data_IF_420535131542
#
_entry.id   IF_420535131542
#
_cell.length_a   1.000
_cell.length_b   1.000
_cell.length_c   1.000
_cell.angle_alpha   90.00
_cell.angle_beta   90.00
_cell.angle_gamma   90.00
#
_symmetry.space_group_name_H-M   'P 1'
#
loop_
_entity.id
_entity.type
_entity.pdbx_description
1 polymer ?
#
# COMPACT_ATOMS: atom_id res chain seq x y z
N UNK A 1 -8.92 49.98 15.90
CA UNK A 1 -8.84 49.16 15.38
C UNK A 1 -10.21 47.85 16.61
N UNK A 2 -10.59 47.34 16.06
CA UNK A 2 -11.62 46.95 16.94
C UNK A 2 -10.60 45.23 17.73
N UNK A 3 -10.83 45.21 18.70
CA UNK A 3 -10.44 44.16 19.83
C UNK A 3 -10.96 43.23 18.95
N UNK A 4 -9.51 41.94 18.44
CA UNK A 4 -9.96 40.65 17.73
C UNK A 4 -10.14 40.09 19.37
N UNK A 5 -11.29 39.61 19.09
CA UNK A 5 -12.23 38.40 20.24
C UNK A 5 -11.19 36.84 19.85
N UNK A 6 -11.06 36.55 20.93
CA UNK A 6 -10.65 34.59 20.66
C UNK A 6 -11.35 34.16 19.71
N UNK A 7 -10.85 33.32 19.04
CA UNK A 7 -11.69 32.31 18.18
C UNK A 7 -12.51 31.03 19.69
N UNK A 8 -13.21 30.73 19.50
CA UNK A 8 -14.05 30.12 20.53
C UNK A 8 -14.77 29.11 19.73
N UNK A 9 -14.60 27.79 20.18
CA UNK A 9 -15.50 26.75 19.77
C UNK A 9 -16.63 26.13 21.25
N UNK A 10 -17.80 25.95 20.85
CA UNK A 10 -18.44 24.78 22.12
C UNK A 10 -17.89 23.68 21.91
N UNK A 11 -18.84 22.90 22.72
CA UNK A 11 -17.94 21.41 23.10
C UNK A 11 -18.24 20.30 21.81
N UNK A 12 -19.02 20.19 21.29
CA UNK A 12 -20.01 19.65 19.95
C UNK A 12 -19.10 19.91 19.29
N UNK A 13 -18.55 20.97 19.04
CA UNK A 13 -17.41 21.95 17.68
C UNK A 13 -16.13 21.28 17.84
N UNK A 14 -16.05 21.25 19.30
CA UNK A 14 -14.70 20.90 20.00
C UNK A 14 -13.99 19.18 19.79
N UNK A 15 -15.03 18.47 19.88
CA UNK A 15 -15.25 17.60 19.56
C UNK A 15 -15.00 17.07 18.43
N UNK A 16 -15.60 17.91 17.23
CA UNK A 16 -16.02 17.16 16.05
C UNK A 16 -14.28 17.76 15.03
N UNK A 17 -13.92 19.04 15.56
CA UNK A 17 -12.64 19.67 15.43
C UNK A 17 -11.46 18.36 15.67
N UNK A 18 -11.75 17.85 16.57
CA UNK A 18 -10.81 16.73 17.75
C UNK A 18 -10.62 15.62 16.56
N UNK A 19 -11.90 14.94 16.14
CA UNK A 19 -12.16 13.41 15.59
C UNK A 19 -11.53 13.78 14.03
N UNK A 20 -12.01 15.09 13.79
CA UNK A 20 -11.19 14.85 12.02
C UNK A 20 -10.25 15.25 12.19
N UNK A 21 -9.38 15.95 13.10
CA UNK A 21 -8.12 16.43 13.31
C UNK A 21 -6.77 14.88 13.51
N UNK A 22 -7.51 14.03 14.63
CA UNK A 22 -7.35 12.88 14.78
C UNK A 22 -7.03 12.11 13.24
N UNK A 23 -8.50 12.01 12.85
CA UNK A 23 -8.09 11.20 11.67
C UNK A 23 -7.30 11.92 10.23
N UNK A 24 -7.48 13.59 10.10
CA UNK A 24 -6.34 13.56 9.34
C UNK A 24 -4.91 13.72 9.57
N UNK A 25 -4.43 13.64 10.66
CA UNK A 25 -2.96 13.31 11.03
C UNK A 25 -2.62 11.56 10.62
N UNK A 26 -3.40 11.01 10.84
CA UNK A 26 -3.73 9.94 10.32
C UNK A 26 -3.29 9.52 8.92
N UNK A 27 -4.46 10.30 7.86
CA UNK A 27 -4.22 10.11 6.92
C UNK A 27 -3.08 11.04 6.15
N UNK A 28 -2.41 11.95 7.13
CA UNK A 28 -1.16 12.49 6.35
C UNK A 28 -0.32 11.23 6.39
N UNK A 29 -0.07 10.72 7.62
CA UNK A 29 0.84 9.14 7.53
C UNK A 29 0.88 8.79 6.23
N UNK A 30 -0.17 7.82 6.08
CA UNK A 30 -0.43 7.34 4.90
C UNK A 30 -0.22 8.03 3.41
N UNK A 31 -0.20 9.53 3.44
CA UNK A 31 0.38 9.94 2.43
C UNK A 31 1.84 10.25 2.19
N UNK A 32 2.41 10.69 3.18
CA UNK A 32 4.07 10.07 3.24
C UNK A 32 4.33 8.70 3.48
N UNK A 33 3.71 7.96 3.47
CA UNK A 33 3.91 6.98 3.49
C UNK A 33 4.12 6.33 2.02
N UNK A 34 3.17 6.68 1.37
CA UNK A 34 2.63 6.40 0.12
C UNK A 34 3.55 7.20 -0.93
N UNK A 35 4.30 8.20 -0.74
CA UNK A 35 5.27 9.13 -1.56
C UNK A 35 6.40 8.48 -1.47
N UNK A 36 6.96 7.99 -0.25
CA UNK A 36 8.00 6.83 0.10
C UNK A 36 8.06 5.85 -0.98
N UNK A 37 7.00 4.75 -1.18
CA UNK A 37 6.54 3.65 -1.68
C UNK A 37 6.13 3.53 -3.37
N UNK A 38 6.49 4.91 -3.63
CA UNK A 38 5.99 5.17 -5.10
C UNK A 38 6.70 6.24 -5.92
N UNK A 39 7.97 5.33 -6.76
CA UNK A 39 8.68 6.11 -7.03
C UNK A 39 8.74 7.39 -8.33
N UNK A 40 6.99 7.08 -8.89
CA UNK A 40 7.05 8.24 -9.35
C UNK A 40 5.99 9.65 -8.91
N UNK A 41 5.93 9.17 -7.60
CA UNK A 41 5.10 9.88 -6.81
C UNK A 41 4.13 10.48 -7.29
N UNK A 42 3.17 9.48 -8.11
CA UNK A 42 2.06 10.54 -8.29
C UNK A 42 1.27 10.93 -7.24
N UNK A 43 1.04 12.00 -7.11
CA UNK A 43 0.37 12.91 -6.46
C UNK A 43 -1.23 12.40 -6.26
N UNK A 44 -1.94 11.61 -5.54
CA UNK A 44 -3.11 11.61 -5.45
C UNK A 44 -3.95 12.27 -5.96
N UNK A 45 -4.66 12.81 -6.77
CA UNK A 45 -5.65 14.16 -7.62
C UNK A 45 -6.75 14.05 -6.22
N UNK A 46 -7.33 12.78 -6.22
CA UNK A 46 -8.33 12.58 -5.09
C UNK A 46 -8.20 12.64 -4.06
N UNK A 47 -7.09 12.25 -3.30
CA UNK A 47 -6.70 12.45 -1.92
C UNK A 47 -6.57 13.89 -1.39
N UNK A 48 -5.69 14.42 -2.06
CA UNK A 48 -5.62 15.78 -1.68
C UNK A 48 -6.79 16.79 -2.81
N UNK A 49 -7.82 16.53 -3.19
CA UNK A 49 -9.26 16.68 -3.80
C UNK A 49 -9.88 17.19 -2.25
N UNK A 50 -9.71 15.52 -1.74
CA UNK A 50 -10.61 15.28 -0.52
C UNK A 50 -9.93 16.14 0.45
N UNK A 51 -9.02 16.64 0.74
CA UNK A 51 -8.42 16.90 1.83
C UNK A 51 -8.45 18.68 1.65
N UNK A 52 -8.26 19.37 0.10
CA UNK A 52 -8.91 20.42 -0.11
C UNK A 52 -10.07 20.69 0.28
N UNK A 53 -10.95 20.11 0.03
CA UNK A 53 -12.60 20.13 0.42
C UNK A 53 -12.64 19.71 1.75
N UNK A 54 -12.04 19.13 2.71
CA UNK A 54 -12.09 19.25 4.40
C UNK A 54 -11.57 20.84 4.77
N UNK A 55 -10.69 21.13 4.13
CA UNK A 55 -10.29 22.46 4.65
C UNK A 55 -10.74 23.64 4.03
N UNK A 56 -11.57 23.60 3.17
CA UNK A 56 -12.95 24.64 2.50
C UNK A 56 -13.73 24.80 3.54
N UNK A 57 -14.26 23.53 4.10
CA UNK A 57 -15.36 23.70 5.38
C UNK A 57 -14.97 23.70 6.50
N UNK A 58 -13.83 23.45 6.34
CA UNK A 58 -13.03 24.37 8.16
C UNK A 58 -12.93 25.92 7.73
N UNK A 59 -12.31 26.01 7.09
CA UNK A 59 -12.24 27.73 6.06
C UNK A 59 -13.91 28.57 6.65
N UNK A 60 -14.78 28.10 6.41
CA UNK A 60 -16.26 28.09 6.03
C UNK A 60 -16.60 28.31 7.75
N UNK A 61 -16.03 27.45 8.42
CA UNK A 61 -16.91 27.64 10.20
C UNK A 61 -15.88 28.50 10.53
N UNK A 62 -14.72 28.75 10.16
CA UNK A 62 -13.73 30.15 10.64
C UNK A 62 -14.13 31.28 10.27
N UNK A 63 -14.43 31.59 9.19
CA UNK A 63 -15.43 32.39 8.77
C UNK A 63 -16.32 33.02 9.41
N UNK A 64 -17.77 32.00 9.65
CA UNK A 64 -18.53 32.21 10.31
C UNK A 64 -18.09 32.64 11.87
N UNK A 65 -17.44 32.11 13.04
CA UNK A 65 -16.91 32.32 14.20
C UNK A 65 -16.09 33.75 13.95
N UNK A 66 -15.37 33.80 13.02
CA UNK A 66 -14.59 35.46 13.25
C UNK A 66 -15.48 36.36 12.39
N UNK A 67 -16.83 36.26 12.13
CA UNK A 67 -17.88 37.33 11.63
C UNK A 67 -17.72 37.79 10.57
N UNK A 68 -16.42 36.75 9.58
CA UNK A 68 -16.12 37.52 8.28
C UNK A 68 -16.97 37.13 7.00
N UNK A 69 -18.66 36.70 7.40
CA UNK A 69 -19.43 36.87 6.69
C UNK A 69 -20.48 36.58 7.33
N UNK A 70 -21.39 36.44 6.89
CA UNK A 70 -23.11 36.72 7.68
C UNK A 70 -23.57 35.32 8.65
N UNK A 71 -23.88 35.62 9.84
CA UNK A 71 -24.28 34.42 10.43
C UNK A 71 -24.82 33.56 10.04
N UNK A 72 -25.03 32.09 10.27
CA UNK A 72 -26.15 31.24 9.57
C UNK A 72 -26.85 30.53 10.44
N UNK A 73 -27.71 30.03 10.04
CA UNK A 73 -28.82 29.39 10.93
C UNK A 73 -27.87 28.41 12.11
N UNK A 74 -28.76 28.11 12.60
CA UNK A 74 -28.06 27.46 14.27
C UNK A 74 -27.78 25.93 13.50
N UNK A 75 -26.77 25.41 14.39
CA UNK A 75 -26.30 24.02 13.86
C UNK A 75 -25.23 23.84 12.57
N UNK A 76 -25.12 25.07 12.00
CA UNK A 76 -24.53 25.27 10.65
C UNK A 76 -23.08 24.67 10.64
N UNK A 77 -22.13 25.53 11.84
CA UNK A 77 -20.94 24.71 12.30
C UNK A 77 -20.66 23.84 12.06
N UNK A 78 -21.64 22.65 13.02
CA UNK A 78 -21.50 21.30 13.23
C UNK A 78 -21.33 20.51 12.03
N UNK A 79 -23.06 20.83 11.00
CA UNK A 79 -23.25 20.30 10.05
C UNK A 79 -21.80 20.43 8.92
N UNK A 80 -21.08 21.08 8.83
CA UNK A 80 -19.90 21.70 7.94
C UNK A 80 -19.16 20.85 8.33
N UNK A 81 -18.59 21.11 9.74
CA UNK A 81 -17.48 20.20 10.53
C UNK A 81 -17.92 18.89 10.16
N UNK A 82 -18.99 18.11 10.26
CA UNK A 82 -19.62 17.00 9.95
C UNK A 82 -18.90 16.51 8.21
N UNK A 83 -19.38 17.69 7.53
CA UNK A 83 -18.85 17.24 6.03
C UNK A 83 -17.21 17.56 6.08
N UNK A 84 -16.68 18.38 6.88
CA UNK A 84 -15.08 18.66 6.50
C UNK A 84 -14.48 16.93 7.28
N UNK A 85 -15.07 16.59 8.22
CA UNK A 85 -15.06 14.76 8.35
C UNK A 85 -14.56 13.55 7.41
N UNK A 86 -16.30 13.94 6.81
CA UNK A 86 -16.49 13.10 6.26
C UNK A 86 -15.52 13.00 4.79
N UNK A 87 -15.06 14.34 4.20
CA UNK A 87 -13.83 14.47 3.42
C UNK A 87 -12.48 13.71 3.64
N UNK A 88 -12.04 14.31 4.81
CA UNK A 88 -10.94 13.37 5.52
C UNK A 88 -11.19 12.36 5.65
N UNK A 89 -12.51 11.42 6.04
CA UNK A 89 -12.50 9.69 5.95
C UNK A 89 -12.56 9.06 4.73
N UNK A 90 -13.08 9.99 3.49
CA UNK A 90 -12.74 9.61 2.08
C UNK A 90 -10.92 9.64 1.70
N UNK A 91 -10.44 10.59 2.31
CA UNK A 91 -9.06 11.04 1.78
C UNK A 91 -8.26 9.83 2.28
N UNK A 92 -8.91 9.10 3.74
CA UNK A 92 -8.12 7.51 4.61
C UNK A 92 -8.48 6.74 3.01
N UNK A 93 -9.63 6.65 3.24
CA UNK A 93 -10.01 4.91 2.46
C UNK A 93 -9.18 4.74 1.09
N UNK A 94 -9.33 6.29 0.25
CA UNK A 94 -8.67 6.19 -1.22
C UNK A 94 -6.79 5.80 -0.67
N UNK A 95 -6.47 6.65 0.36
CA UNK A 95 -4.80 6.52 0.87
C UNK A 95 -4.84 4.71 0.94
N UNK A 96 -5.77 4.02 1.91
CA UNK A 96 -5.56 2.96 1.94
C UNK A 96 -5.71 1.86 0.95
N UNK A 97 -6.57 1.92 0.13
CA UNK A 97 -7.16 1.45 -1.07
C UNK A 97 -6.14 1.64 -2.10
N UNK A 98 -5.33 2.76 -2.43
CA UNK A 98 -4.37 2.81 -3.11
C UNK A 98 -2.81 2.19 -2.71
N UNK A 99 -2.09 2.30 -1.48
CA UNK A 99 -1.70 1.23 -0.81
C UNK A 99 -1.07 0.25 -1.06
N UNK A 100 -2.30 -0.39 -0.94
CA UNK A 100 -2.98 -1.87 -1.06
C UNK A 100 -2.61 -2.47 -2.40
N UNK A 101 -3.02 -1.60 -2.77
CA UNK A 101 -2.89 -1.75 -4.85
C UNK A 101 -1.23 -1.72 -4.59
N UNK A 102 -0.60 -0.55 -4.56
CA UNK A 102 0.94 -0.90 -5.16
C UNK A 102 1.88 -1.33 -4.22
N UNK A 103 1.48 -1.81 -2.82
CA UNK A 103 2.10 -2.69 -2.11
C UNK A 103 1.89 -4.04 -2.93
N UNK A 104 0.78 -4.74 -3.23
CA UNK A 104 0.55 -6.03 -4.22
C UNK A 104 1.16 -5.73 -5.41
N UNK A 105 1.49 -4.74 -5.97
CA UNK A 105 1.73 -4.54 -7.61
C UNK A 105 3.40 -4.70 -7.00
N UNK A 106 4.29 -4.30 -6.50
CA UNK A 106 5.34 -4.39 -6.25
C UNK A 106 6.04 -5.65 -5.41
N UNK A 107 5.16 -6.20 -4.41
CA UNK A 107 5.10 -7.63 -4.20
C UNK A 107 5.46 -8.67 -5.35
N UNK A 108 4.65 -8.73 -6.45
CA UNK A 108 4.57 -9.56 -7.71
C UNK A 108 5.46 -9.09 -8.14
N UNK A 109 5.81 -8.44 -8.45
CA UNK A 109 7.11 -7.42 -9.76
C UNK A 109 8.42 -7.61 -8.85
N UNK A 110 8.57 -7.40 -7.56
CA UNK A 110 9.96 -7.88 -6.74
C UNK A 110 10.07 -9.39 -6.97
N UNK A 111 9.12 -9.83 -6.84
CA UNK A 111 9.43 -12.03 -7.43
C UNK A 111 9.45 -12.27 -8.47
N UNK A 112 8.71 -11.37 -9.41
CA UNK A 112 8.63 -12.13 -10.75
C UNK A 112 10.20 -12.80 -11.40
N UNK A 113 11.41 -12.08 -10.95
CA UNK A 113 12.80 -12.59 -11.54
C UNK A 113 13.25 -13.97 -10.95
N UNK A 114 12.73 -14.17 -9.92
CA UNK A 114 13.04 -15.20 -9.25
C UNK A 114 12.42 -16.79 -9.22
N UNK A 115 13.00 -17.84 -9.22
CA UNK A 115 12.68 -19.54 -9.52
C UNK A 115 11.58 -19.63 -8.13
N UNK A 116 10.10 -20.31 -8.55
CA UNK A 116 9.45 -20.90 -7.08
C UNK A 116 11.02 -21.53 -6.07
N UNK A 117 11.71 -22.31 -6.64
CA UNK A 117 12.56 -22.88 -5.44
C UNK A 117 13.78 -21.70 -4.75
N UNK A 118 13.95 -20.92 -6.11
CA UNK A 118 14.59 -19.74 -4.67
C UNK A 118 14.23 -19.16 -3.76
N UNK A 119 12.52 -18.86 -4.41
CA UNK A 119 11.74 -18.05 -3.49
C UNK A 119 11.40 -19.16 -2.49
N UNK A 120 11.17 -20.26 -2.32
CA UNK A 120 10.72 -21.52 -1.22
C UNK A 120 12.00 -21.47 -0.34
N UNK A 121 13.57 -21.11 -1.01
CA UNK A 121 14.38 -21.75 0.10
C UNK A 121 14.50 -20.82 1.05
N UNK A 122 14.36 -18.96 0.13
CA UNK A 122 14.90 -17.97 0.91
C UNK A 122 13.82 -17.31 1.86
N UNK A 123 12.55 -17.75 1.19
CA UNK A 123 10.98 -17.38 1.68
C UNK A 123 10.56 -18.71 2.39
N UNK A 124 10.35 -19.52 3.55
CA UNK A 124 10.08 -20.73 3.64
C UNK A 124 8.61 -20.78 3.50
N UNK A 125 8.04 -19.70 3.93
CA UNK A 125 6.66 -19.64 4.48
C UNK A 125 5.93 -18.53 2.88
N UNK A 126 6.43 -18.68 2.36
CA UNK A 126 5.81 -17.82 0.78
C UNK A 126 4.69 -18.30 0.57
N UNK A 127 4.87 -19.55 0.25
CA UNK A 127 3.69 -20.51 -0.49
C UNK A 127 2.74 -20.97 0.33
N UNK A 128 3.08 -21.58 2.37
CA UNK A 128 2.20 -21.68 2.88
C UNK A 128 1.51 -20.52 3.47
N UNK A 129 1.88 -19.74 3.64
CA UNK A 129 1.19 -18.22 4.61
C UNK A 129 1.18 -16.95 3.34
N UNK A 130 2.02 -16.88 3.14
CA UNK A 130 2.35 -15.13 2.28
C UNK A 130 1.42 -15.11 0.90
N UNK A 131 1.86 -16.11 0.10
CA UNK A 131 0.97 -16.26 -0.93
C UNK A 131 -0.49 -16.73 -1.01
N UNK A 132 -1.15 -17.11 0.43
CA UNK A 132 -2.53 -17.47 0.75
C UNK A 132 -2.87 -16.12 1.43
N UNK A 133 -2.43 -15.20 1.85
CA UNK A 133 -3.01 -14.22 2.81
C UNK A 133 -3.14 -13.36 1.89
N UNK A 134 -2.70 -13.08 0.40
CA UNK A 134 -2.87 -11.96 -0.71
C UNK A 134 -4.04 -11.81 -0.79
N UNK A 135 -5.15 -13.09 -1.15
CA UNK A 135 -6.48 -13.25 -1.55
C UNK A 135 -7.40 -13.25 -0.46
N UNK A 136 -6.91 -13.13 0.61
CA UNK A 136 -7.62 -13.25 1.89
C UNK A 136 -7.78 -11.70 2.09
N UNK A 137 -7.24 -11.02 1.94
CA UNK A 137 -6.79 -9.41 2.33
C UNK A 137 -7.29 -8.82 1.51
N UNK A 138 -7.49 -9.10 0.00
CA UNK A 138 -8.36 -8.79 -1.44
C UNK A 138 -10.00 -8.80 -1.16
N UNK A 139 -10.89 -9.95 -0.62
CA UNK A 139 -11.96 -10.22 -0.34
C UNK A 139 -12.23 -8.98 0.98
N UNK A 140 -11.37 -9.05 1.96
CA UNK A 140 -11.82 -8.60 3.09
C UNK A 140 -11.55 -6.74 3.00
N UNK A 141 -10.85 -6.34 1.99
CA UNK A 141 -10.60 -5.25 1.65
C UNK A 141 -11.85 -4.93 0.90
N UNK A 142 -12.29 -5.68 0.03
CA UNK A 142 -13.49 -5.68 -0.84
C UNK A 142 -14.67 -5.61 0.10
N UNK A 143 -14.87 -6.48 0.99
CA UNK A 143 -15.83 -6.21 2.12
C UNK A 143 -15.89 -5.02 2.63
N UNK A 144 -14.95 -4.55 3.56
CA UNK A 144 -14.55 -3.41 4.02
C UNK A 144 -15.21 -1.87 3.11
N UNK A 145 -14.99 -2.18 1.74
CA UNK A 145 -15.21 -1.28 1.27
C UNK A 145 -17.08 -1.04 0.61
N UNK A 146 -17.51 -2.56 0.50
CA UNK A 146 -18.69 -2.35 0.55
C UNK A 146 -19.65 -2.44 1.33
N UNK A 147 -19.02 -2.12 2.98
CA UNK A 147 -19.98 -1.81 4.02
C UNK A 147 -19.83 -0.12 4.12
N UNK A 148 -18.60 0.24 3.78
CA UNK A 148 -18.47 1.64 3.41
C UNK A 148 -19.74 2.69 3.73
N UNK A 149 -20.16 3.06 4.47
CA UNK A 149 -21.27 4.38 4.46
C UNK A 149 -20.12 6.05 4.58
N UNK A 150 -20.45 6.86 3.59
CA UNK A 150 -20.16 8.09 3.86
C UNK A 150 -20.99 8.92 4.84
N UNK A 151 -22.33 8.32 4.92
CA UNK A 151 -22.83 9.49 5.68
C UNK A 151 -22.86 9.37 7.75
N UNK A 152 -22.09 7.69 8.13
CA UNK A 152 -21.78 7.56 9.41
C UNK A 152 -20.19 7.10 8.85
N UNK A 153 -19.13 7.64 9.88
CA UNK A 153 -17.82 7.38 10.21
C UNK A 153 -18.22 6.13 10.98
N UNK A 154 -17.50 4.80 9.93
CA UNK A 154 -17.32 3.53 10.78
C UNK A 154 -15.61 3.34 11.02
N UNK A 155 -15.56 3.37 12.08
CA UNK A 155 -14.02 3.65 12.46
C UNK A 155 -13.65 2.18 13.00
N UNK A 156 -14.51 0.95 13.01
CA UNK A 156 -14.18 -0.24 13.25
C UNK A 156 -13.70 -0.66 11.80
N UNK A 157 -14.76 -0.57 11.04
CA UNK A 157 -13.95 -1.22 9.23
C UNK A 157 -12.99 -0.55 9.19
N UNK A 158 -12.43 0.87 9.49
CA UNK A 158 -11.29 1.74 8.60
C UNK A 158 -9.90 1.32 9.78
N UNK A 159 -10.47 0.64 11.11
CA UNK A 159 -9.20 0.10 11.72
C UNK A 159 -8.86 -0.73 10.96
N UNK A 160 -9.75 -1.66 10.55
CA UNK A 160 -9.42 -3.25 10.10
C UNK A 160 -8.83 -3.15 8.80
N UNK A 161 -9.05 -1.99 8.08
CA UNK A 161 -8.39 -1.62 6.96
C UNK A 161 -7.18 -1.54 7.10
N UNK A 162 -7.06 -0.74 7.81
CA UNK A 162 -5.84 0.36 8.08
C UNK A 162 -4.37 -1.05 8.91
N UNK A 163 -5.22 -1.88 9.31
CA UNK A 163 -4.49 -3.16 9.65
C UNK A 163 -4.22 -4.00 8.69
N UNK A 164 -5.04 -4.43 7.55
CA UNK A 164 -4.81 -5.08 6.57
C UNK A 164 -3.54 -4.39 5.64
N UNK A 165 -3.35 -2.87 5.10
CA UNK A 165 -2.34 -2.21 4.62
C UNK A 165 -1.49 -2.33 5.25
N UNK A 166 -1.01 -2.77 6.82
CA UNK A 166 0.10 -2.67 7.52
C UNK A 166 0.61 -3.85 7.60
N UNK A 167 -0.32 -5.07 7.43
CA UNK A 167 0.03 -6.45 7.44
C UNK A 167 0.84 -6.41 5.93
N UNK A 168 0.12 -6.18 4.93
CA UNK A 168 0.56 -6.01 3.53
C UNK A 168 2.44 -5.30 3.65
N UNK A 169 2.08 -4.12 4.08
CA UNK A 169 3.56 -3.71 3.89
C UNK A 169 4.99 -3.95 4.62
N UNK A 170 4.32 -5.14 6.10
CA UNK A 170 5.28 -5.84 7.01
C UNK A 170 6.02 -6.91 5.72
N UNK A 171 4.63 -7.85 4.72
CA UNK A 171 4.88 -8.74 3.91
C UNK A 171 5.92 -8.00 2.84
N UNK A 172 6.08 -6.97 2.71
CA UNK A 172 6.70 -6.24 1.16
C UNK A 172 7.91 -5.85 2.28
N UNK A 173 8.09 -5.64 3.56
CA UNK A 173 9.65 -4.98 3.90
C UNK A 173 10.15 -6.60 4.03
N UNK A 174 9.66 -7.59 4.31
CA UNK A 174 10.04 -9.13 4.61
C UNK A 174 10.35 -9.64 3.42
N UNK A 175 10.09 -9.60 2.16
CA UNK A 175 10.80 -10.05 0.97
C UNK A 175 11.24 -9.08 0.92
N UNK A 176 11.50 -7.71 0.40
CA UNK A 176 12.73 -6.62 0.40
C UNK A 176 13.82 -7.18 0.96
N UNK A 177 14.04 -7.69 1.92
CA UNK A 177 15.09 -7.97 3.12
C UNK A 177 15.58 -9.22 2.59
N UNK A 178 14.69 -9.88 2.10
CA UNK A 178 15.01 -11.54 1.47
C UNK A 178 15.55 -11.43 -0.41
N UNK A 179 15.71 -9.58 -0.81
CA UNK A 179 16.38 -10.26 -2.21
C UNK A 179 17.88 -10.22 -2.44
N UNK A 180 18.66 -9.80 -1.47
CA UNK A 180 19.82 -9.89 -1.21
C UNK A 180 20.68 -11.49 -1.38
N UNK A 181 19.06 -12.75 -0.72
CA UNK A 181 19.27 -13.86 -0.97
C UNK A 181 18.50 -14.67 -1.77
N UNK A 182 17.66 -14.22 -2.43
CA UNK A 182 17.27 -14.46 -3.98
C UNK A 182 18.25 -14.59 -4.89
N UNK A 183 19.26 -12.94 -4.83
CA UNK A 183 19.82 -12.51 -5.97
C UNK A 183 20.71 -14.16 -5.91
N UNK A 184 21.20 -14.30 -4.89
CA UNK A 184 22.79 -14.95 -4.49
C UNK A 184 22.57 -16.37 -4.84
N UNK A 185 21.13 -17.20 -4.66
CA UNK A 185 20.56 -18.37 -4.67
C UNK A 185 20.75 -18.80 -6.26
N UNK A 186 19.91 -17.52 -7.12
CA UNK A 186 19.85 -17.53 -8.31
C UNK A 186 21.02 -18.14 -9.08
N UNK A 187 21.97 -16.76 -9.07
CA UNK A 187 23.41 -16.51 -9.44
C UNK A 187 24.11 -18.16 -8.82
N UNK A 188 23.77 -18.88 -8.08
CA UNK A 188 24.33 -19.74 -7.61
C UNK A 188 23.96 -21.20 -8.47
N UNK A 189 22.48 -21.27 -8.60
CA UNK A 189 22.13 -21.92 -9.77
C UNK A 189 22.47 -21.89 -10.75
N UNK A 190 22.43 -20.72 -11.24
CA UNK A 190 22.56 -20.41 -12.87
C UNK A 190 24.08 -21.40 -12.76
N UNK A 191 24.83 -20.43 -12.18
CA UNK A 191 26.19 -21.24 -12.04
C UNK A 191 26.08 -22.85 -12.51
N UNK A 192 25.86 -23.47 -11.85
CA UNK A 192 25.66 -25.18 -11.36
C UNK A 192 25.19 -25.37 -12.67
N UNK A 193 23.43 -25.08 -13.05
CA UNK A 193 22.90 -25.37 -14.23
C UNK A 193 23.97 -25.18 -15.33
N UNK A 194 24.84 -24.29 -15.55
CA UNK A 194 26.10 -23.98 -17.26
C UNK A 194 27.26 -24.74 -16.95
N UNK A 195 27.75 -25.22 -15.35
CA UNK A 195 28.49 -26.24 -15.84
C UNK A 195 28.61 -27.46 -15.60
N UNK A 196 27.00 -27.96 -15.16
CA UNK A 196 26.55 -29.07 -15.58
C UNK A 196 26.23 -29.35 -17.13
N UNK A 197 25.40 -28.32 -17.99
CA UNK A 197 25.34 -28.47 -19.46
C UNK A 197 26.57 -28.70 -20.03
N UNK A 198 27.65 -27.62 -19.85
CA UNK A 198 28.90 -28.01 -20.56
C UNK A 198 29.45 -29.44 -19.90
N UNK A 199 29.42 -29.93 -18.89
CA UNK A 199 30.17 -31.56 -18.70
C UNK A 199 29.17 -32.39 -19.64
N UNK A 200 28.03 -32.34 -19.41
CA UNK A 200 26.70 -33.25 -20.70
C UNK A 200 27.29 -33.18 -21.73
N UNK A 201 27.63 -31.71 -22.56
CA UNK A 201 27.61 -31.63 -24.16
C UNK A 201 29.04 -32.36 -24.26
N UNK A 202 30.23 -31.94 -23.05
CA UNK A 202 31.53 -32.73 -23.45
C UNK A 202 31.43 -34.43 -23.41
N UNK A 203 30.29 -34.57 -22.53
CA UNK A 203 30.48 -36.40 -22.40
C UNK A 203 29.57 -36.67 -23.92
N UNK A 204 28.49 -36.05 -24.17
CA UNK A 204 28.39 -36.29 -25.58
C UNK A 204 28.86 -36.40 -26.70
N UNK A 205 29.78 -35.23 -26.83
CA UNK A 205 30.65 -35.14 -27.94
C UNK A 205 31.87 -36.63 -27.92
N UNK A 206 32.29 -36.48 -26.79
CA UNK A 206 33.36 -37.61 -26.72
C UNK A 206 32.86 -39.09 -26.78
N UNK A 207 31.26 -39.37 -26.14
CA UNK A 207 30.77 -40.49 -26.52
C UNK A 207 30.69 -40.87 -28.18
N UNK A 208 29.97 -39.78 -29.10
CA UNK A 208 29.91 -39.67 -30.21
C UNK A 208 31.47 -40.03 -31.12
N UNK A 209 32.83 -39.35 -30.60
CA UNK A 209 33.51 -39.73 -31.14
C UNK A 209 33.78 -41.01 -31.28
N UNK A 210 34.03 -41.31 -29.76
CA UNK A 210 34.09 -42.70 -29.30
C UNK A 210 33.59 -43.75 -31.22
N UNK A 211 32.44 -43.56 -30.91
CA UNK A 211 31.33 -44.72 -31.92
C UNK A 211 31.62 -44.26 -33.42
N UNK A 212 32.46 -43.05 -33.45
CA UNK A 212 32.99 -43.26 -35.02
C UNK A 212 34.18 -43.53 -34.77
N UNK A 213 35.28 -44.15 -34.19
CA UNK A 213 36.71 -44.48 -34.00
C UNK A 213 36.10 -45.85 -34.16
N UNK A 214 35.06 -46.29 -33.71
CA UNK A 214 34.79 -47.78 -33.61
C UNK A 214 34.16 -48.46 -34.68
N UNK A 215 33.17 -47.62 -35.24
CA UNK A 215 32.51 -47.42 -36.43
C UNK A 215 34.14 -47.86 -37.80
N UNK A 216 35.02 -46.95 -37.78
CA UNK A 216 36.03 -46.94 -38.95
C UNK A 216 37.01 -48.03 -38.47
N UNK A 217 36.96 -48.76 -36.84
CA UNK A 217 38.06 -49.95 -36.67
C UNK A 217 37.21 -51.19 -37.22
N UNK A 218 35.85 -50.90 -37.66
CA UNK A 218 34.96 -52.20 -37.78
C UNK A 218 34.53 -51.69 -39.31
N UNK A 219 34.97 -51.24 -39.97
CA UNK A 219 34.82 -51.50 -41.30
C UNK A 219 36.53 -51.87 -42.54
#
# INVERSE_FOLDING_TARGET
MDEIQPLTFNVRETEKIKETVELYLFVKELLIYNEIIDPDSYTFPQVINELRNAYDHFNRVLAEKLKIVDEREDGYSIETLNKALGHVYRACYDSLDWISVNVKEELINELKPYSPTAIKEVIPNYYSEISTSIPKYERRITELKARKDISSVNSEDLIEFAGIVKELSEIRQQIRDSLGGLIDYESKRKKETTSTDIKNLLIGFFSGLILVLIGIWLT
#
